data_IF_235870755000
#
_entry.id   IF_235870755000
#
_cell.length_a   1.000
_cell.length_b   1.000
_cell.length_c   1.000
_cell.angle_alpha   90.00
_cell.angle_beta   90.00
_cell.angle_gamma   90.00
#
_symmetry.space_group_name_H-M   'P 1'
#
loop_
_entity.id
_entity.type
_entity.pdbx_description
1 polymer ?
#
# COMPACT_ATOMS: atom_id res chain seq x y z
N UNK A 1 -18.53 5.42 -31.17
CA UNK A 1 -17.00 4.95 -30.55
C UNK A 1 -16.07 4.78 -30.04
N UNK A 2 -16.24 6.56 -29.57
CA UNK A 2 -15.73 6.55 -28.11
C UNK A 2 -16.10 5.59 -26.33
N UNK A 3 -17.05 5.36 -26.48
CA UNK A 3 -17.88 4.58 -25.57
C UNK A 3 -17.14 2.84 -25.87
N UNK A 4 -17.24 2.29 -26.73
CA UNK A 4 -16.61 1.07 -26.87
C UNK A 4 -14.96 0.81 -26.73
N UNK A 5 -14.34 2.10 -27.50
CA UNK A 5 -13.25 2.39 -26.86
C UNK A 5 -12.39 2.96 -25.41
N UNK A 6 -13.40 3.29 -24.62
CA UNK A 6 -13.55 3.28 -23.20
C UNK A 6 -13.74 2.15 -22.66
N UNK A 7 -14.40 1.11 -22.86
CA UNK A 7 -14.77 -0.43 -22.75
C UNK A 7 -13.95 -1.35 -23.02
N UNK A 8 -13.28 -1.19 -24.09
CA UNK A 8 -12.18 -2.00 -24.28
C UNK A 8 -11.23 -1.71 -23.56
N UNK A 9 -10.69 -0.54 -22.98
CA UNK A 9 -9.42 -0.28 -22.61
C UNK A 9 -9.60 -0.28 -20.94
N UNK A 10 -10.90 -0.31 -20.34
CA UNK A 10 -11.12 -0.59 -19.42
C UNK A 10 -10.79 -1.98 -18.67
N UNK A 11 -10.80 -3.06 -20.03
CA UNK A 11 -11.16 -4.71 -19.90
C UNK A 11 -9.98 -5.05 -19.89
N UNK A 12 -9.22 -4.54 -20.79
CA UNK A 12 -7.80 -4.78 -21.10
C UNK A 12 -6.87 -4.04 -20.06
N UNK A 13 -6.90 -3.16 -19.20
CA UNK A 13 -6.71 -2.49 -18.06
C UNK A 13 -6.85 -3.64 -16.86
N UNK A 14 -7.80 -4.07 -16.95
CA UNK A 14 -8.34 -5.24 -16.13
C UNK A 14 -8.12 -6.62 -16.25
N UNK A 15 -7.70 -6.96 -17.39
CA UNK A 15 -6.63 -8.25 -17.48
C UNK A 15 -5.21 -8.20 -17.37
N UNK A 16 -4.64 -6.49 -17.71
CA UNK A 16 -3.37 -6.38 -17.39
C UNK A 16 -3.42 -6.69 -15.79
N UNK A 17 -4.62 -6.02 -14.99
CA UNK A 17 -4.11 -6.31 -13.63
C UNK A 17 -4.31 -7.22 -12.75
N UNK A 18 -5.43 -8.46 -13.76
CA UNK A 18 -4.98 -9.86 -13.39
C UNK A 18 -3.96 -10.44 -13.82
N UNK A 19 -3.55 -10.26 -14.76
CA UNK A 19 -2.28 -11.45 -15.25
C UNK A 19 -0.77 -10.87 -14.41
N UNK A 20 -0.69 -9.68 -13.81
CA UNK A 20 0.50 -9.62 -12.92
C UNK A 20 0.42 -10.49 -11.59
N UNK A 21 1.67 -11.31 -11.42
CA UNK A 21 1.66 -12.06 -10.20
C UNK A 21 1.43 -11.54 -9.14
N UNK A 22 0.66 -11.58 -8.20
CA UNK A 22 0.81 -11.07 -6.65
C UNK A 22 2.04 -10.39 -6.04
N UNK A 23 3.12 -11.37 -6.06
CA UNK A 23 4.20 -11.21 -5.62
C UNK A 23 5.14 -10.08 -6.53
N UNK A 24 4.62 -9.68 -8.16
CA UNK A 24 5.27 -9.04 -8.56
C UNK A 24 4.78 -6.75 -8.04
N UNK A 25 3.43 -7.27 -7.90
CA UNK A 25 2.75 -6.26 -7.76
C UNK A 25 2.95 -5.76 -5.98
N UNK A 26 3.41 -6.99 -4.86
CA UNK A 26 3.72 -6.56 -3.72
C UNK A 26 5.04 -5.69 -3.80
N UNK A 27 5.91 -6.28 -4.79
CA UNK A 27 7.25 -5.59 -4.86
C UNK A 27 7.19 -3.96 -5.23
N UNK A 28 6.12 -4.10 -6.08
CA UNK A 28 5.69 -2.56 -6.30
C UNK A 28 5.09 -1.90 -5.36
N UNK A 29 4.01 -2.04 -4.18
CA UNK A 29 3.85 -1.87 -3.02
C UNK A 29 5.34 -1.45 -2.33
N UNK A 30 5.75 -2.06 -2.11
CA UNK A 30 7.22 -2.23 -1.39
C UNK A 30 8.01 -0.52 -1.72
N UNK A 31 8.17 -1.07 -2.92
CA UNK A 31 9.31 0.53 -4.22
C UNK A 31 8.33 1.46 -3.30
N UNK A 32 7.00 1.60 -3.86
CA UNK A 32 5.73 2.80 -3.73
C UNK A 32 5.72 3.25 -2.03
N UNK A 33 6.30 2.37 -1.10
CA UNK A 33 6.75 2.83 0.17
C UNK A 33 7.42 3.54 0.60
N UNK A 34 8.80 2.83 -0.13
CA UNK A 34 10.34 3.26 0.06
C UNK A 34 10.36 4.75 -0.40
N UNK A 35 9.79 4.81 -1.55
CA UNK A 35 10.19 6.33 -2.40
C UNK A 35 9.08 7.43 -1.62
N UNK A 36 7.83 6.93 -0.57
CA UNK A 36 6.93 8.04 0.14
C UNK A 36 7.63 8.06 1.40
N UNK A 37 8.29 7.33 2.13
CA UNK A 37 8.96 7.22 3.41
C UNK A 37 10.55 7.73 3.13
N UNK A 38 11.24 8.00 1.81
CA UNK A 38 12.08 8.48 1.44
C UNK A 38 11.85 10.02 1.53
N UNK A 39 11.09 10.81 0.65
CA UNK A 39 10.36 12.49 0.34
C UNK A 39 10.25 12.85 2.34
N UNK A 40 9.66 11.95 3.21
CA UNK A 40 9.22 12.45 4.61
C UNK A 40 10.57 12.47 5.35
N UNK A 41 11.93 12.10 4.43
CA UNK A 41 13.10 12.37 5.64
C UNK A 41 13.06 13.22 6.09
N UNK A 42 12.93 13.92 7.38
CA UNK A 42 13.47 14.53 8.57
C UNK A 42 14.98 14.26 8.81
N UNK A 43 16.30 15.29 9.05
CA UNK A 43 17.68 15.10 9.12
C UNK A 43 18.16 14.21 10.67
N UNK A 44 17.06 13.94 11.26
CA UNK A 44 17.07 13.31 12.37
C UNK A 44 17.18 11.80 12.46
N UNK A 45 16.66 10.93 11.77
CA UNK A 45 15.60 9.97 10.84
C UNK A 45 16.30 9.47 10.10
N UNK A 46 17.31 9.16 9.69
CA UNK A 46 18.01 8.64 8.88
C UNK A 46 17.90 6.79 8.59
N UNK A 47 17.72 6.38 9.73
CA UNK A 47 18.35 4.81 9.63
C UNK A 47 16.63 3.75 9.68
N UNK A 48 15.58 4.19 9.54
CA UNK A 48 14.43 4.13 9.66
C UNK A 48 13.42 4.05 8.45
N UNK A 49 13.72 4.37 7.44
CA UNK A 49 13.00 3.87 5.78
C UNK A 49 12.85 2.70 5.52
N UNK A 50 13.94 1.64 5.35
CA UNK A 50 13.93 0.51 5.05
C UNK A 50 13.27 -0.42 6.44
N UNK A 51 13.44 0.03 7.75
CA UNK A 51 12.66 -1.02 8.39
C UNK A 51 11.15 -0.89 8.57
N UNK A 52 11.28 0.51 8.63
CA UNK A 52 9.50 0.75 8.66
C UNK A 52 9.01 0.53 7.19
N UNK A 53 9.33 0.49 6.15
CA UNK A 53 9.06 -0.41 4.93
C UNK A 53 8.87 -1.72 5.45
N UNK A 54 9.90 -2.54 5.82
CA UNK A 54 9.80 -4.03 6.04
C UNK A 54 8.68 -4.23 6.87
N UNK A 55 9.06 -3.31 8.06
CA UNK A 55 7.63 -3.94 9.17
C UNK A 55 6.24 -3.59 8.52
N UNK A 56 6.10 -2.73 7.40
CA UNK A 56 5.22 -2.76 6.66
C UNK A 56 4.49 -3.88 5.94
N UNK A 57 5.11 -4.33 5.09
CA UNK A 57 5.38 -5.27 3.75
C UNK A 57 5.37 -6.36 5.18
N UNK A 58 5.68 -6.99 6.25
CA UNK A 58 5.70 -8.10 6.93
C UNK A 58 4.23 -7.93 7.51
N UNK A 59 3.88 -6.86 8.42
CA UNK A 59 2.12 -6.59 8.58
C UNK A 59 0.85 -6.89 7.77
N UNK A 60 1.27 -6.23 6.84
CA UNK A 60 0.06 -6.19 5.86
C UNK A 60 -0.23 -7.77 5.21
N UNK A 61 1.39 -8.26 4.48
CA UNK A 61 1.09 -9.63 4.41
C UNK A 61 0.73 -10.58 5.09
N UNK A 62 0.53 -10.51 6.92
CA UNK A 62 0.49 -11.47 7.88
C UNK A 62 -1.54 -11.11 7.85
N UNK A 63 -1.95 -9.55 8.03
CA UNK A 63 -2.89 -9.69 8.43
C UNK A 63 -4.06 -9.60 7.19
N UNK A 64 -3.63 -9.77 5.66
CA UNK A 64 -4.62 -9.35 4.36
C UNK A 64 -5.21 -10.58 4.62
N UNK A 65 -5.91 -10.51 3.78
CA UNK A 65 -6.23 -12.31 3.23
C UNK A 65 -7.23 -12.10 1.73
N UNK A 66 -7.29 -12.62 0.96
CA UNK A 66 -7.79 -12.74 -0.72
C UNK A 66 -9.28 -11.67 -0.48
N UNK A 67 -9.99 -10.58 -1.41
CA UNK A 67 -10.78 -9.90 -1.33
C UNK A 67 -11.04 -8.63 0.13
N UNK A 68 -9.65 -8.78 1.28
CA UNK A 68 -9.74 -7.69 2.32
C UNK A 68 -10.32 -6.55 1.68
N UNK A 69 -10.33 -6.12 0.55
CA UNK A 69 -10.62 -4.25 0.00
C UNK A 69 -11.53 -4.51 0.13
N UNK A 70 -12.49 -5.18 -0.32
CA UNK A 70 -13.97 -4.97 -0.78
C UNK A 70 -14.65 -5.59 0.66
N UNK A 71 -14.21 -5.80 2.06
CA UNK A 71 -15.39 -5.85 3.47
C UNK A 71 -14.24 -4.92 4.38
N UNK A 72 -15.58 -4.20 4.70
CA UNK A 72 -15.30 -3.54 6.26
C UNK A 72 -14.36 -4.20 7.11
N UNK A 73 -14.56 -5.20 7.52
CA UNK A 73 -13.82 -5.84 8.68
C UNK A 73 -12.30 -5.91 8.28
N UNK A 74 -11.91 -5.97 6.97
CA UNK A 74 -10.80 -6.23 6.16
C UNK A 74 -9.55 -4.94 6.10
N UNK A 75 -10.57 -3.95 5.84
CA UNK A 75 -10.16 -2.79 5.55
C UNK A 75 -9.75 -2.19 7.20
N UNK A 76 -10.23 -2.78 8.04
CA UNK A 76 -10.46 -1.96 9.47
C UNK A 76 -9.27 -2.43 10.16
N UNK A 77 -8.68 -4.11 9.90
CA UNK A 77 -7.55 -4.48 10.23
C UNK A 77 -6.35 -4.08 9.61
N UNK A 78 -6.52 -3.97 8.52
CA UNK A 78 -5.41 -3.22 7.38
C UNK A 78 -4.86 -1.84 8.04
N UNK A 79 -5.98 -0.78 8.23
CA UNK A 79 -5.95 0.30 8.81
C UNK A 79 -5.18 0.57 10.04
N UNK A 80 -5.63 -0.37 10.97
CA UNK A 80 -5.10 -0.64 12.04
C UNK A 80 -3.84 -1.31 12.30
N UNK A 81 -3.28 -2.23 11.73
CA UNK A 81 -1.48 -2.41 11.67
C UNK A 81 -1.33 -1.58 11.31
N UNK A 82 -1.34 -0.74 9.81
CA UNK A 82 -0.63 0.38 9.66
C UNK A 82 -0.40 1.30 10.16
N UNK A 83 -1.52 1.60 11.21
CA UNK A 83 -1.44 2.56 12.11
C UNK A 83 -0.33 2.31 13.57
N UNK A 84 -1.14 1.36 14.10
CA UNK A 84 0.09 0.88 15.10
C UNK A 84 1.70 0.93 14.31
N UNK A 85 1.95 0.68 13.50
CA UNK A 85 3.23 0.33 12.73
C UNK A 85 3.74 1.91 12.88
N UNK A 86 3.24 2.78 12.29
CA UNK A 86 3.56 4.24 11.98
C UNK A 86 3.86 4.54 13.92
N UNK A 87 2.91 4.27 14.60
CA UNK A 87 3.24 4.36 16.14
C UNK A 87 4.36 4.11 16.20
N UNK A 88 4.92 2.93 16.22
CA UNK A 88 6.19 2.57 16.41
C UNK A 88 6.91 3.83 16.15
N UNK A 89 7.05 4.01 14.75
CA UNK A 89 7.99 4.52 14.57
C UNK A 89 7.61 6.58 14.40
N UNK A 90 6.72 6.98 15.33
CA UNK A 90 6.52 7.92 15.94
C UNK A 90 6.00 8.74 14.12
N UNK A 91 5.57 8.03 13.70
CA UNK A 91 5.15 9.39 12.46
C UNK A 91 3.11 8.63 12.38
N UNK A 92 2.30 8.54 13.34
CA UNK A 92 1.12 8.21 13.59
C UNK A 92 0.44 9.43 13.49
N UNK A 93 1.49 10.69 13.84
CA UNK A 93 0.59 11.81 13.41
C UNK A 93 -0.08 12.33 12.38
N UNK A 94 0.92 12.00 11.75
CA UNK A 94 0.95 12.81 10.27
C UNK A 94 -0.28 12.00 9.64
N UNK A 95 -1.62 12.51 9.47
CA UNK A 95 -2.80 11.78 8.37
C UNK A 95 -2.46 12.18 6.96
N UNK A 96 -1.76 13.10 6.60
CA UNK A 96 -1.52 12.80 4.47
C UNK A 96 -0.59 11.65 4.84
N UNK A 97 0.06 11.11 4.99
CA UNK A 97 1.07 10.04 5.29
C UNK A 97 0.83 8.80 5.57
N UNK A 98 -0.04 8.66 6.71
CA UNK A 98 -1.19 7.44 6.43
C UNK A 98 -2.51 7.08 5.61
N UNK A 99 -2.56 8.47 4.93
CA UNK A 99 -3.93 8.36 3.99
C UNK A 99 -3.12 7.45 2.16
N UNK A 100 -2.18 8.28 2.55
CA UNK A 100 -0.64 7.54 1.32
C UNK A 100 -0.51 6.40 1.39
N UNK A 101 -0.20 6.40 2.45
CA UNK A 101 0.86 4.51 3.13
C UNK A 101 -0.25 3.90 2.65
N UNK A 102 -1.66 4.08 3.25
CA UNK A 102 -2.87 3.24 3.10
C UNK A 102 -2.95 2.87 1.63
N UNK A 103 -3.10 4.17 1.07
CA UNK A 103 -3.51 4.04 -0.41
C UNK A 103 -2.92 2.97 -0.88
N UNK A 104 -1.37 3.27 -0.97
CA UNK A 104 -0.22 1.99 -1.55
C UNK A 104 -0.85 0.67 -1.51
N UNK A 105 -1.08 0.68 -0.03
CA UNK A 105 -0.93 -0.94 0.80
C UNK A 105 -2.50 -1.54 0.21
N UNK A 106 -3.42 -0.83 0.15
CA UNK A 106 -4.58 -0.70 -0.81
C UNK A 106 -4.68 -1.54 -2.35
N UNK A 107 -3.87 -0.53 -2.94
CA UNK A 107 -3.22 -1.11 -4.27
C UNK A 107 -2.78 -1.85 -4.98
N UNK A 108 -1.61 -2.20 -3.97
CA UNK A 108 -0.97 -3.25 -4.29
C UNK A 108 -0.55 -4.38 -3.43
N UNK A 109 -1.21 -5.12 -2.71
CA UNK A 109 -1.40 -5.85 -1.17
C UNK A 109 -2.91 -6.60 -0.98
#
# INVERSE_FOLDING_TARGET
EFLKQLLDLARDLLVAEQETPPTEDEDRGKAALTELFEEVRAPDTPIIVERLVTRIDEIVRLVRFPGWQGTSEGEREVRKALRKTLFDFKLHQDRELFDKAYGYVRQYY
#
